data_IF_803326584077
#
_entry.id   IF_803326584077
#
_cell.length_a   1.000
_cell.length_b   1.000
_cell.length_c   1.000
_cell.angle_alpha   90.00
_cell.angle_beta   90.00
_cell.angle_gamma   90.00
#
_symmetry.space_group_name_H-M   'P 1'
#
loop_
_entity.id
_entity.type
_entity.pdbx_description
1 polymer ?
#
# COMPACT_ATOMS: atom_id res chain seq x y z
N UNK A 1 75.37 4.75 31.01
CA UNK A 1 74.76 5.67 31.49
C UNK A 1 73.45 5.45 30.98
N UNK A 2 72.37 5.77 32.16
CA UNK A 2 71.04 5.23 31.73
C UNK A 2 70.27 6.38 30.55
N UNK A 3 69.55 5.65 30.01
CA UNK A 3 68.26 6.15 29.59
C UNK A 3 67.04 6.02 30.26
N UNK A 4 66.25 7.47 30.60
CA UNK A 4 65.47 7.45 31.35
C UNK A 4 63.67 6.73 30.59
N UNK A 5 63.51 6.31 31.77
CA UNK A 5 61.47 6.15 31.48
C UNK A 5 60.76 7.48 31.26
N UNK A 6 59.67 6.99 30.52
CA UNK A 6 58.83 7.96 30.06
C UNK A 6 57.74 6.90 29.24
N UNK A 7 56.92 6.42 30.28
CA UNK A 7 55.58 5.95 29.45
C UNK A 7 54.47 6.49 30.10
N UNK A 8 53.80 6.89 29.39
CA UNK A 8 52.27 8.06 29.45
C UNK A 8 51.22 7.08 29.20
N UNK A 9 51.00 5.95 29.79
CA UNK A 9 49.84 5.12 29.68
C UNK A 9 48.28 5.98 30.08
N UNK A 10 47.94 6.59 28.73
CA UNK A 10 46.61 6.77 29.88
C UNK A 10 45.08 6.70 28.68
N UNK A 11 44.39 5.35 29.50
CA UNK A 11 43.37 4.44 29.36
C UNK A 11 41.78 6.01 28.71
N UNK A 12 41.93 5.24 27.40
CA UNK A 12 40.63 6.08 26.77
C UNK A 12 39.73 4.96 27.84
N UNK A 13 38.65 5.49 28.49
CA UNK A 13 36.97 5.07 28.84
C UNK A 13 35.89 4.34 27.78
N UNK A 14 36.12 3.11 27.47
CA UNK A 14 35.45 2.45 27.01
C UNK A 14 33.75 2.93 26.66
N UNK A 15 33.86 3.00 25.55
CA UNK A 15 32.40 3.40 24.89
C UNK A 15 30.54 2.95 25.54
N UNK A 16 31.27 1.38 26.09
CA UNK A 16 30.34 0.52 26.31
C UNK A 16 28.95 1.26 27.42
N UNK A 17 30.04 1.73 28.32
CA UNK A 17 28.99 1.68 29.66
C UNK A 17 27.90 3.02 29.56
N UNK A 18 28.19 3.88 28.74
CA UNK A 18 27.30 5.32 28.36
C UNK A 18 25.52 4.74 27.81
N UNK A 19 25.66 3.48 27.15
CA UNK A 19 25.04 2.43 26.43
C UNK A 19 23.36 2.55 27.36
N UNK A 20 23.62 1.80 28.05
CA UNK A 20 22.95 1.15 29.51
C UNK A 20 22.07 2.47 30.73
N UNK A 21 22.88 3.28 30.32
CA UNK A 21 22.38 4.23 31.86
C UNK A 21 21.30 5.36 31.14
N UNK A 22 22.01 5.33 29.93
CA UNK A 22 20.45 6.04 29.50
C UNK A 22 19.66 5.70 28.90
N UNK A 23 18.94 4.20 28.29
CA UNK A 23 18.25 3.34 27.98
C UNK A 23 17.01 3.05 29.65
N UNK A 24 17.81 3.27 30.45
CA UNK A 24 16.84 3.23 31.71
C UNK A 24 16.12 4.48 31.91
N UNK A 25 16.86 5.87 31.75
CA UNK A 25 15.85 7.38 31.89
C UNK A 25 15.18 7.72 30.71
N UNK A 26 15.38 6.78 30.09
CA UNK A 26 14.41 6.80 28.45
C UNK A 26 13.31 6.15 28.65
N UNK A 27 13.25 4.78 29.10
CA UNK A 27 12.31 3.92 29.80
C UNK A 27 11.15 4.75 31.01
N UNK A 28 11.74 5.45 32.08
CA UNK A 28 11.06 6.03 32.45
C UNK A 28 10.10 7.51 32.22
N UNK A 29 11.04 8.07 30.91
CA UNK A 29 9.76 8.99 29.98
C UNK A 29 8.76 8.76 29.52
N UNK A 30 8.88 7.57 28.74
CA UNK A 30 8.07 6.59 27.88
C UNK A 30 7.06 6.11 28.79
N UNK A 31 7.16 5.94 30.02
CA UNK A 31 6.08 5.58 30.78
C UNK A 31 5.59 6.72 32.01
N UNK A 32 6.30 7.95 32.13
CA UNK A 32 5.79 9.24 32.19
C UNK A 32 4.39 9.96 31.30
N UNK A 33 5.04 9.81 30.44
CA UNK A 33 3.91 10.35 28.99
C UNK A 33 2.87 9.12 28.66
N UNK A 34 3.02 7.96 28.96
CA UNK A 34 1.92 7.52 28.71
C UNK A 34 1.00 6.74 29.54
N UNK A 35 1.60 7.68 30.49
CA UNK A 35 0.30 8.39 31.80
C UNK A 35 -0.76 9.14 31.33
N UNK A 36 -0.94 10.46 30.30
CA UNK A 36 -1.70 11.29 30.34
C UNK A 36 -1.88 11.43 28.67
N UNK A 37 -2.50 10.41 28.01
CA UNK A 37 -3.10 10.30 26.82
C UNK A 37 -3.56 9.04 26.46
N UNK A 38 -3.77 7.97 27.21
CA UNK A 38 -3.90 6.65 26.54
C UNK A 38 -5.55 6.99 26.26
N UNK A 39 -5.60 6.41 24.87
CA UNK A 39 -6.93 6.48 24.48
C UNK A 39 -7.25 5.54 25.23
N UNK A 40 -9.03 6.15 25.56
CA UNK A 40 -9.45 4.89 26.82
C UNK A 40 -9.48 3.94 26.16
N UNK A 41 -9.70 2.51 27.54
CA UNK A 41 -9.11 1.31 26.79
C UNK A 41 -10.36 0.76 25.56
N UNK A 42 -10.12 0.75 24.45
CA UNK A 42 -11.03 0.01 23.40
C UNK A 42 -11.92 -0.97 24.05
N UNK A 43 -13.21 -1.12 23.88
CA UNK A 43 -13.70 -2.26 24.29
C UNK A 43 -13.25 -3.35 23.59
N UNK A 44 -12.86 -4.63 23.90
CA UNK A 44 -12.62 -6.06 22.96
C UNK A 44 -13.45 -5.66 22.17
N UNK A 45 -12.63 -5.20 20.57
CA UNK A 45 -13.40 -5.26 18.79
C UNK A 45 -13.89 -6.83 19.18
N UNK A 46 -15.08 -6.25 18.64
CA UNK A 46 -16.51 -7.53 18.28
C UNK A 46 -16.17 -8.27 17.61
N UNK A 47 -15.52 -9.23 17.49
CA UNK A 47 -15.04 -10.28 15.96
C UNK A 47 -16.22 -10.79 15.46
N UNK A 48 -16.93 -10.43 14.99
CA UNK A 48 -18.11 -11.98 14.32
C UNK A 48 -17.93 -12.83 13.38
N UNK A 49 -17.76 -13.45 13.50
CA UNK A 49 -17.63 -14.83 12.52
C UNK A 49 -18.49 -14.59 11.09
N UNK A 50 -18.04 -14.14 10.17
CA UNK A 50 -18.62 -13.75 8.77
C UNK A 50 -18.44 -14.63 7.46
N UNK A 51 -19.14 -15.64 7.40
CA UNK A 51 -18.82 -15.88 5.55
C UNK A 51 -19.94 -15.97 4.18
N UNK A 52 -19.14 -15.08 3.38
CA UNK A 52 -20.30 -15.24 2.08
C UNK A 52 -19.00 -14.54 0.80
N UNK A 53 -19.32 -14.32 -0.14
CA UNK A 53 -18.51 -13.80 -1.55
C UNK A 53 -18.65 -12.31 -1.96
N UNK A 54 -17.69 -11.59 -2.59
CA UNK A 54 -17.68 -10.75 -2.89
C UNK A 54 -16.17 -10.69 -3.89
N UNK A 55 -16.81 -10.41 -4.96
CA UNK A 55 -15.85 -9.92 -6.21
C UNK A 55 -15.62 -11.36 -7.02
N UNK A 56 -16.26 -12.34 -6.67
CA UNK A 56 -16.11 -14.07 -7.17
C UNK A 56 -15.02 -14.40 -6.27
N UNK A 57 -14.56 -14.06 -4.71
CA UNK A 57 -13.77 -14.70 -4.20
C UNK A 57 -15.03 -14.98 -2.71
N UNK A 58 -14.52 -16.17 -2.35
CA UNK A 58 -15.02 -16.56 -1.08
C UNK A 58 -14.53 -15.56 0.22
N UNK A 59 -15.49 -14.61 1.08
CA UNK A 59 -14.36 -14.29 2.10
C UNK A 59 -15.15 -14.83 3.62
N UNK A 60 -14.32 -15.21 4.28
CA UNK A 60 -14.46 -16.63 5.32
C UNK A 60 -13.21 -15.59 6.42
N UNK A 61 -13.97 -14.63 7.58
CA UNK A 61 -13.10 -14.23 8.62
C UNK A 61 -14.21 -13.67 9.90
N UNK A 62 -13.43 -12.85 10.15
CA UNK A 62 -14.35 -11.15 11.52
C UNK A 62 -14.37 -10.10 10.95
N UNK A 63 -15.95 -10.00 11.16
CA UNK A 63 -15.93 -8.51 10.89
C UNK A 63 -16.18 -7.73 12.13
N UNK A 64 -16.45 -6.39 12.29
CA UNK A 64 -16.26 -5.26 13.28
C UNK A 64 -17.74 -4.83 13.95
N UNK A 65 -18.63 -5.14 12.56
CA UNK A 65 -20.47 -5.29 12.86
C UNK A 65 -21.21 -6.03 12.54
N UNK A 66 -22.33 -5.91 13.19
CA UNK A 66 -23.74 -6.94 12.66
C UNK A 66 -23.88 -6.41 11.12
N UNK A 67 -24.00 -4.90 10.94
CA UNK A 67 -24.23 -4.68 9.00
C UNK A 67 -23.41 -4.89 8.59
N UNK A 68 -22.41 -4.48 8.95
CA UNK A 68 -21.08 -5.48 7.92
C UNK A 68 -21.42 -7.28 7.65
N UNK A 69 -21.65 -8.02 8.89
CA UNK A 69 -21.91 -9.30 8.72
C UNK A 69 -23.34 -9.70 7.81
N UNK A 70 -24.25 -8.73 7.88
CA UNK A 70 -25.78 -8.85 7.18
C UNK A 70 -25.52 -8.65 5.77
N UNK A 71 -24.13 -7.41 5.96
CA UNK A 71 -24.32 -7.07 4.79
C UNK A 71 -23.33 -7.98 3.19
N UNK A 72 -22.22 -9.16 4.08
CA UNK A 72 -21.85 -9.49 3.13
C UNK A 72 -22.37 -11.16 3.22
N UNK A 73 -23.43 -11.59 4.48
CA UNK A 73 -24.04 -12.87 4.32
C UNK A 73 -25.11 -12.70 3.11
N UNK A 74 -26.06 -11.56 3.46
CA UNK A 74 -27.81 -11.44 2.93
C UNK A 74 -27.40 -10.42 1.86
N UNK A 75 -27.06 -9.08 2.82
CA UNK A 75 -27.67 -8.19 1.22
C UNK A 75 -27.07 -8.62 0.14
N UNK A 76 -25.55 -8.75 -0.30
CA UNK A 76 -24.63 -9.11 -1.50
C UNK A 76 -25.37 -10.10 -2.10
N UNK A 77 -26.05 -11.05 -1.54
CA UNK A 77 -26.81 -12.57 -2.07
C UNK A 77 -28.16 -12.25 -2.42
N UNK A 78 -28.63 -10.91 -2.27
CA UNK A 78 -29.74 -10.31 -2.66
C UNK A 78 -30.89 -10.86 -1.62
N UNK A 79 -30.31 -11.31 -0.90
CA UNK A 79 -31.60 -11.49 0.49
C UNK A 79 -31.66 -10.62 1.39
N UNK A 80 -33.47 -10.51 1.45
CA UNK A 80 -33.88 -9.03 1.86
C UNK A 80 -34.73 -9.27 3.18
N UNK A 81 -34.03 -9.91 4.09
CA UNK A 81 -34.57 -10.69 5.91
C UNK A 81 -34.12 -9.46 6.78
N UNK A 82 -34.11 -7.98 6.77
CA UNK A 82 -33.91 -7.53 7.73
C UNK A 82 -34.81 -5.96 6.83
N UNK A 83 -35.77 -5.22 6.85
CA UNK A 83 -36.42 -4.78 6.27
C UNK A 83 -35.80 -2.94 6.21
N UNK A 84 -35.55 -2.77 7.92
CA UNK A 84 -35.17 -1.84 8.34
C UNK A 84 -33.38 -1.49 7.76
N UNK A 85 -32.80 -2.49 7.77
CA UNK A 85 -31.19 -2.28 7.77
C UNK A 85 -31.41 -2.39 6.12
N UNK A 86 -32.04 -3.01 5.27
CA UNK A 86 -31.81 -2.94 3.68
C UNK A 86 -32.21 -1.25 3.51
N UNK A 87 -33.06 -1.11 4.29
CA UNK A 87 -33.47 0.52 3.18
C UNK A 87 -32.30 1.35 3.81
N UNK A 88 -31.85 1.58 5.24
CA UNK A 88 -30.61 2.63 5.41
C UNK A 88 -29.57 1.92 4.41
N UNK A 89 -28.78 0.54 3.88
CA UNK A 89 -28.29 -0.03 3.47
C UNK A 89 -28.77 0.45 1.55
N UNK A 90 -29.92 0.66 1.20
CA UNK A 90 -30.11 1.02 0.15
C UNK A 90 -30.07 2.61 0.11
N UNK A 91 -30.40 3.35 0.64
CA UNK A 91 -29.78 4.98 1.47
C UNK A 91 -28.38 4.99 0.85
N UNK A 92 -27.95 4.34 1.79
CA UNK A 92 -25.88 4.36 1.69
C UNK A 92 -25.21 4.29 0.20
N UNK A 93 -25.87 3.14 -0.50
CA UNK A 93 -25.50 2.46 -2.00
C UNK A 93 -25.65 3.92 -2.67
N UNK A 94 -27.13 3.98 -2.43
CA UNK A 94 -27.45 5.34 -3.39
C UNK A 94 -26.69 6.36 -3.26
N UNK A 95 -26.22 7.16 -2.19
CA UNK A 95 -25.61 8.19 -1.67
C UNK A 95 -23.92 7.65 -2.57
N UNK A 96 -23.75 6.93 -2.10
CA UNK A 96 -22.42 6.55 -2.54
C UNK A 96 -22.10 6.03 -3.95
N UNK A 97 -23.24 6.12 -4.87
CA UNK A 97 -23.36 6.17 -6.22
C UNK A 97 -22.94 7.54 -6.62
N UNK A 98 -23.53 8.58 -5.81
CA UNK A 98 -23.80 9.97 -6.50
C UNK A 98 -22.71 10.96 -6.04
N UNK A 99 -22.06 10.54 -4.99
CA UNK A 99 -20.60 11.15 -4.69
C UNK A 99 -19.63 10.46 -4.81
N UNK A 100 -18.95 10.76 -5.62
CA UNK A 100 -17.34 10.58 -5.80
C UNK A 100 -17.20 10.07 -4.58
N UNK A 101 -16.01 9.05 -4.37
CA UNK A 101 -15.83 8.57 -3.44
C UNK A 101 -14.57 9.81 -2.60
N UNK A 102 -14.82 10.38 -1.12
CA UNK A 102 -14.20 11.02 -0.58
C UNK A 102 -13.87 10.26 0.99
N UNK A 103 -13.25 11.31 1.50
CA UNK A 103 -12.54 11.33 3.08
C UNK A 103 -13.99 11.24 3.51
N UNK A 104 -14.26 12.51 3.17
CA UNK A 104 -15.41 12.71 4.43
C UNK A 104 -16.96 11.59 4.10
N UNK A 105 -17.19 10.91 2.89
CA UNK A 105 -18.10 10.05 2.65
C UNK A 105 -17.94 9.10 3.37
N UNK A 106 -16.94 8.59 2.92
CA UNK A 106 -16.23 6.81 3.69
C UNK A 106 -16.14 7.41 5.25
N UNK A 107 -15.93 8.04 5.66
CA UNK A 107 -15.75 8.44 7.30
C UNK A 107 -16.75 8.37 7.82
N UNK A 108 -17.94 9.37 7.17
CA UNK A 108 -19.51 9.26 7.38
C UNK A 108 -20.10 7.57 7.21
N UNK A 109 -19.77 7.27 6.42
CA UNK A 109 -20.11 5.79 6.16
C UNK A 109 -19.67 4.31 7.49
N UNK A 110 -18.49 5.17 7.89
CA UNK A 110 -17.76 4.15 8.68
C UNK A 110 -18.60 4.54 10.51
N UNK A 111 -18.86 5.76 10.52
CA UNK A 111 -19.58 6.11 11.41
C UNK A 111 -20.91 5.55 11.92
N UNK A 112 -21.78 6.09 10.58
CA UNK A 112 -22.94 5.41 10.64
C UNK A 112 -23.05 3.79 10.69
N UNK A 113 -22.31 3.07 9.98
CA UNK A 113 -22.32 1.01 10.16
C UNK A 113 -20.92 0.85 10.56
N UNK A 114 -20.02 0.91 9.93
CA UNK A 114 -18.71 0.40 10.72
C UNK A 114 -17.85 0.43 9.21
N UNK A 115 -16.43 0.32 9.93
CA UNK A 115 -15.62 0.48 8.99
C UNK A 115 -15.23 -0.71 8.17
N UNK A 116 -15.85 -2.04 8.31
CA UNK A 116 -15.93 -2.88 7.58
C UNK A 116 -17.26 -2.88 6.72
N UNK A 117 -17.78 -2.49 7.21
CA UNK A 117 -19.19 -2.14 6.37
C UNK A 117 -18.66 -1.04 5.23
N UNK A 118 -18.03 -0.09 5.15
CA UNK A 118 -17.79 1.05 4.51
C UNK A 118 -16.71 0.15 3.69
N UNK A 119 -16.01 -0.97 3.67
CA UNK A 119 -14.75 -1.36 3.12
C UNK A 119 -15.82 -1.89 1.67
N UNK A 120 -16.21 -2.64 2.16
CA UNK A 120 -17.42 -3.82 1.55
C UNK A 120 -18.10 -3.18 0.77
N UNK A 121 -18.64 -2.19 1.21
CA UNK A 121 -19.67 -0.98 0.17
C UNK A 121 -18.71 -0.33 -0.77
N UNK A 122 -17.42 0.37 -0.69
CA UNK A 122 -16.46 0.91 -1.19
C UNK A 122 -16.20 -0.20 -2.42
N UNK A 123 -15.35 -1.42 -2.36
CA UNK A 123 -15.27 -2.62 -3.02
C UNK A 123 -16.20 -2.71 -3.64
N UNK A 124 -17.65 -3.27 -3.04
CA UNK A 124 -18.50 -3.37 -4.40
C UNK A 124 -18.66 -2.05 -5.54
N UNK A 125 -18.83 -1.00 -5.01
CA UNK A 125 -18.79 -0.10 -6.15
C UNK A 125 -17.79 0.29 -7.21
N UNK A 126 -16.65 -0.16 -6.68
CA UNK A 126 -15.32 0.08 -7.36
C UNK A 126 -15.40 -0.78 -8.39
N UNK A 127 -16.20 -2.10 -8.27
CA UNK A 127 -16.79 -3.90 -9.22
C UNK A 127 -17.60 -3.20 -9.77
N UNK A 128 -18.66 -2.27 -9.65
CA UNK A 128 -19.62 -1.77 -10.55
C UNK A 128 -19.02 -1.37 -11.39
N UNK A 129 -18.09 -0.49 -11.51
CA UNK A 129 -17.35 0.14 -12.67
C UNK A 129 -17.06 -1.08 -13.65
N UNK A 130 -17.35 -0.89 -15.48
CA UNK A 130 -17.52 -1.72 -16.04
C UNK A 130 -15.62 -2.23 -16.74
N UNK A 131 -14.87 -0.98 -16.25
CA UNK A 131 -13.68 -1.19 -17.12
C UNK A 131 -12.73 -1.98 -15.39
N UNK A 132 -13.25 -1.70 -14.21
CA UNK A 132 -12.64 -2.74 -13.02
C UNK A 132 -13.07 -4.10 -13.30
N UNK A 133 -14.46 -4.37 -13.54
CA UNK A 133 -15.14 -5.62 -13.24
C UNK A 133 -14.17 -6.35 -14.83
N UNK A 134 -14.28 -5.95 -15.96
CA UNK A 134 -13.58 -6.80 -17.12
C UNK A 134 -12.00 -7.08 -16.39
N UNK A 135 -11.35 -6.04 -15.64
CA UNK A 135 -9.69 -6.26 -15.59
C UNK A 135 -9.58 -7.56 -14.36
N UNK A 136 -10.80 -7.45 -13.45
CA UNK A 136 -11.07 -8.40 -12.33
C UNK A 136 -11.01 -10.05 -12.97
N UNK A 137 -12.37 -10.08 -14.08
CA UNK A 137 -12.26 -11.26 -14.69
C UNK A 137 -11.33 -11.74 -15.34
N UNK A 138 -10.74 -10.66 -16.02
CA UNK A 138 -9.44 -11.32 -16.83
C UNK A 138 -8.47 -11.88 -15.43
N UNK A 139 -8.14 -11.09 -14.94
CA UNK A 139 -7.19 -11.72 -13.42
C UNK A 139 -7.79 -12.92 -12.80
N UNK A 140 -8.72 -13.22 -12.68
CA UNK A 140 -9.25 -14.16 -11.72
C UNK A 140 -9.57 -15.35 -13.12
N UNK A 141 -9.73 -15.43 -13.93
CA UNK A 141 -9.65 -16.20 -15.10
C UNK A 141 -8.05 -16.82 -15.69
N UNK A 142 -6.83 -15.76 -15.81
CA UNK A 142 -5.58 -16.26 -15.46
C UNK A 142 -5.13 -16.98 -14.72
N UNK A 143 -5.83 -16.58 -13.10
CA UNK A 143 -5.30 -16.89 -12.30
C UNK A 143 -5.60 -18.49 -12.04
N UNK A 144 -7.04 -18.92 -12.28
CA UNK A 144 -7.58 -19.91 -12.42
C UNK A 144 -6.99 -20.94 -12.85
N UNK A 145 -6.38 -20.42 -14.70
CA UNK A 145 -5.81 -21.22 -15.58
C UNK A 145 -4.58 -21.66 -15.23
N UNK A 146 -3.80 -20.97 -14.23
CA UNK A 146 -2.46 -21.20 -13.61
C UNK A 146 -2.75 -21.97 -12.45
N UNK A 147 -3.64 -22.25 -11.53
CA UNK A 147 -4.35 -23.05 -10.96
C UNK A 147 -4.63 -24.53 -11.26
N UNK A 148 -5.36 -24.54 -12.67
CA UNK A 148 -5.59 -25.71 -12.94
C UNK A 148 -4.46 -25.84 -13.84
N UNK A 149 -3.53 -25.49 -14.38
CA UNK A 149 -2.55 -25.83 -15.31
C UNK A 149 -1.17 -26.74 -14.86
N UNK A 150 -1.35 -27.23 -13.32
CA UNK A 150 -0.55 -27.55 -12.84
C UNK A 150 0.18 -26.86 -11.53
N UNK A 151 -0.05 -27.65 -10.19
CA UNK A 151 0.58 -27.44 -8.97
C UNK A 151 2.11 -27.82 -9.13
N UNK A 152 2.67 -26.88 -8.57
CA UNK A 152 3.68 -26.98 -8.40
C UNK A 152 5.49 -26.83 -9.10
N UNK A 153 5.24 -27.80 -10.27
CA UNK A 153 6.32 -28.34 -10.83
C UNK A 153 6.63 -27.72 -12.11
N UNK A 154 5.31 -27.29 -13.01
CA UNK A 154 5.86 -26.67 -14.44
C UNK A 154 6.28 -25.68 -14.89
N UNK A 155 6.99 -25.05 -15.34
CA UNK A 155 7.62 -23.69 -15.98
C UNK A 155 6.42 -22.66 -15.38
N UNK A 156 6.59 -21.69 -15.48
CA UNK A 156 5.48 -20.81 -15.76
C UNK A 156 5.67 -20.03 -17.47
N UNK A 157 4.62 -20.70 -18.07
CA UNK A 157 4.75 -20.05 -19.47
C UNK A 157 5.44 -19.31 -19.52
N UNK A 158 6.10 -19.30 -20.58
CA UNK A 158 7.31 -18.11 -21.16
C UNK A 158 6.75 -16.52 -21.42
N UNK A 159 7.26 -15.84 -21.46
CA UNK A 159 6.96 -14.34 -21.35
C UNK A 159 6.29 -14.45 -23.39
N UNK A 160 5.38 -13.97 -24.21
CA UNK A 160 4.73 -14.09 -24.73
C UNK A 160 4.69 -13.15 -25.35
N UNK A 161 5.91 -12.06 -25.09
CA UNK A 161 6.71 -10.87 -25.56
C UNK A 161 7.49 -10.53 -24.69
N UNK A 162 8.95 -10.73 -25.06
CA UNK A 162 10.39 -10.08 -24.11
C UNK A 162 10.23 -8.79 -24.82
N UNK A 163 9.41 -7.59 -25.38
CA UNK A 163 9.78 -6.29 -25.33
C UNK A 163 9.62 -5.23 -24.48
N UNK A 164 8.82 -6.24 -23.50
CA UNK A 164 8.59 -5.03 -22.34
C UNK A 164 9.18 -5.86 -21.18
N UNK A 165 10.03 -4.42 -20.48
CA UNK A 165 10.68 -3.83 -19.25
C UNK A 165 9.98 -3.96 -17.95
N UNK A 166 10.34 -4.68 -17.01
CA UNK A 166 9.45 -4.70 -15.84
C UNK A 166 10.46 -3.67 -14.76
N UNK A 167 10.03 -2.43 -14.38
CA UNK A 167 10.61 -1.25 -13.49
C UNK A 167 10.12 -1.65 -12.27
N UNK A 168 10.62 -1.60 -10.73
CA UNK A 168 10.29 -1.56 -9.90
C UNK A 168 10.64 -0.70 -9.04
N UNK A 169 9.63 0.04 -8.21
CA UNK A 169 9.84 1.20 -7.63
C UNK A 169 9.59 0.90 -6.22
N UNK A 170 10.15 0.41 -5.20
CA UNK A 170 10.01 -0.52 -3.89
C UNK A 170 9.30 0.66 -2.49
N UNK A 171 8.88 -0.04 -1.91
CA UNK A 171 8.12 0.67 -0.83
C UNK A 171 9.21 1.35 0.24
N UNK A 172 8.95 1.32 1.57
CA UNK A 172 9.44 1.75 2.62
C UNK A 172 10.06 1.12 2.73
N UNK A 173 11.48 1.40 3.38
CA UNK A 173 12.81 0.58 4.39
C UNK A 173 13.06 -0.98 3.52
N UNK A 174 12.72 -0.64 2.27
CA UNK A 174 12.96 -2.19 1.54
C UNK A 174 14.71 -2.96 1.62
N UNK A 175 15.30 -2.28 1.82
CA UNK A 175 16.35 -2.71 1.43
C UNK A 175 16.67 -3.43 3.38
N UNK A 176 16.34 -2.41 4.54
CA UNK A 176 16.90 -2.90 5.55
C UNK A 176 15.22 -4.08 6.35
N UNK A 177 14.46 -4.40 6.14
CA UNK A 177 13.30 -5.05 6.28
C UNK A 177 12.73 -6.06 5.64
N UNK A 178 12.89 -7.20 6.01
CA UNK A 178 11.98 -7.79 5.31
C UNK A 178 10.41 -8.16 5.36
N UNK A 179 9.97 -6.81 4.38
CA UNK A 179 8.37 -6.39 4.49
C UNK A 179 8.14 -6.53 3.05
N UNK A 180 9.18 -6.99 2.36
CA UNK A 180 8.46 -7.96 1.08
C UNK A 180 8.58 -6.39 -0.02
N UNK A 181 8.61 -5.29 0.29
CA UNK A 181 8.72 -4.04 -0.50
C UNK A 181 9.80 -3.61 -1.57
N UNK A 182 10.56 -4.77 -1.85
CA UNK A 182 11.33 -4.68 -2.70
C UNK A 182 10.83 -5.65 -4.22
N UNK A 183 9.68 -6.02 -3.82
CA UNK A 183 9.23 -6.94 -4.84
C UNK A 183 10.04 -7.77 -5.14
N UNK A 184 11.01 -8.82 -4.50
CA UNK A 184 12.37 -9.65 -4.50
C UNK A 184 11.25 -10.74 -5.12
N UNK A 185 10.62 -11.70 -4.34
CA UNK A 185 9.63 -12.47 -5.04
C UNK A 185 8.66 -12.81 -5.88
N UNK A 186 8.35 -11.25 -6.21
CA UNK A 186 7.80 -10.95 -7.77
C UNK A 186 8.39 -10.89 -8.83
N UNK A 187 9.68 -10.32 -8.37
CA UNK A 187 10.92 -10.01 -9.93
C UNK A 187 11.63 -11.77 -10.21
N UNK A 188 11.68 -12.01 -9.05
CA UNK A 188 11.87 -13.55 -9.24
C UNK A 188 11.22 -14.58 -9.93
N UNK A 189 10.12 -14.65 -9.63
CA UNK A 189 8.58 -14.79 -10.78
C UNK A 189 8.87 -14.95 -12.15
N UNK A 190 8.39 -13.24 -12.35
CA UNK A 190 8.91 -12.63 -13.32
C UNK A 190 10.07 -12.96 -14.32
N UNK A 191 11.10 -13.34 -13.31
CA UNK A 191 12.47 -13.59 -14.45
C UNK A 191 12.54 -14.91 -14.91
N UNK A 192 12.00 -15.79 -14.03
CA UNK A 192 11.59 -16.93 -14.26
C UNK A 192 10.85 -17.61 -15.54
N UNK A 193 10.08 -16.39 -15.75
CA UNK A 193 8.71 -16.45 -16.96
C UNK A 193 9.32 -15.89 -18.23
N UNK A 194 10.82 -15.16 -17.98
CA UNK A 194 11.48 -14.39 -19.14
C UNK A 194 11.77 -13.07 -19.30
N UNK A 195 11.07 -12.49 -18.16
CA UNK A 195 10.71 -10.90 -18.62
C UNK A 195 11.84 -10.34 -17.55
N UNK A 196 12.59 -9.21 -18.44
CA UNK A 196 13.26 -8.34 -17.80
C UNK A 196 13.24 -7.72 -16.74
N UNK A 197 13.20 -7.92 -15.47
CA UNK A 197 13.12 -7.09 -14.02
C UNK A 197 14.18 -5.91 -13.70
N UNK A 198 14.03 -5.18 -12.98
CA UNK A 198 14.77 -4.20 -12.65
C UNK A 198 14.46 -3.73 -11.44
N UNK A 199 14.97 -3.64 -10.04
CA UNK A 199 14.67 -2.70 -9.01
C UNK A 199 15.57 -1.51 -9.07
N UNK A 200 14.85 -0.39 -8.61
CA UNK A 200 15.00 1.38 -8.87
C UNK A 200 15.60 1.30 -7.34
N UNK A 201 16.85 1.42 -7.02
CA UNK A 201 17.31 1.53 -6.24
C UNK A 201 17.39 3.13 -5.55
N UNK A 202 16.18 3.27 -5.02
CA UNK A 202 15.51 4.65 -4.40
C UNK A 202 16.25 5.07 -3.20
N UNK A 203 16.07 5.54 -2.25
CA UNK A 203 16.59 5.78 -0.91
C UNK A 203 15.26 5.78 -0.19
N UNK A 204 15.37 4.72 0.62
CA UNK A 204 14.71 4.09 1.41
C UNK A 204 13.74 4.48 2.44
N UNK A 205 14.11 5.67 2.94
CA UNK A 205 13.44 6.68 3.62
C UNK A 205 13.29 8.17 3.51
N UNK A 206 14.22 8.25 1.84
CA UNK A 206 13.94 9.45 1.88
C UNK A 206 12.54 10.25 1.54
N UNK A 207 12.75 11.01 0.81
CA UNK A 207 12.10 11.88 0.52
C UNK A 207 11.02 11.52 -0.93
N UNK A 208 9.78 11.54 -1.33
CA UNK A 208 9.21 11.40 -2.39
C UNK A 208 9.48 11.94 -3.56
N UNK A 209 10.06 13.41 -3.30
CA UNK A 209 10.34 14.18 -4.64
C UNK A 209 12.28 14.02 -4.74
N UNK A 210 12.62 13.42 -4.05
CA UNK A 210 13.95 13.21 -4.65
C UNK A 210 14.21 11.80 -5.33
N UNK A 211 13.29 10.73 -4.63
CA UNK A 211 13.41 9.59 -4.93
C UNK A 211 12.41 9.26 -6.86
N UNK A 212 11.25 10.40 -6.97
CA UNK A 212 11.08 10.49 -8.10
C UNK A 212 11.71 10.86 -8.94
N UNK A 213 13.03 11.63 -8.90
CA UNK A 213 13.93 12.18 -9.68
C UNK A 213 14.84 10.91 -10.41
N UNK A 214 15.32 10.01 -9.23
CA UNK A 214 15.64 8.71 -9.25
C UNK A 214 14.85 7.70 -10.33
N UNK A 215 13.86 7.77 -10.07
CA UNK A 215 12.95 6.91 -11.17
C UNK A 215 12.71 7.79 -11.92
N UNK A 216 13.14 8.61 -12.43
CA UNK A 216 12.91 9.65 -13.73
C UNK A 216 13.94 9.47 -14.68
N UNK A 217 15.29 9.51 -14.07
CA UNK A 217 16.80 9.26 -14.32
C UNK A 217 16.62 7.86 -14.86
N UNK A 218 16.04 7.15 -14.33
CA UNK A 218 16.09 5.39 -14.28
C UNK A 218 15.49 4.99 -15.46
N UNK A 219 14.24 5.78 -15.88
CA UNK A 219 13.43 5.80 -16.86
C UNK A 219 13.81 6.38 -18.13
N UNK A 220 14.87 7.82 -18.02
CA UNK A 220 15.51 7.85 -19.29
C UNK A 220 16.14 7.10 -19.73
N UNK A 221 16.88 6.03 -18.96
CA UNK A 221 18.04 5.72 -19.34
C UNK A 221 17.61 4.57 -19.59
N UNK A 222 16.66 3.92 -19.57
CA UNK A 222 16.17 2.75 -20.22
C UNK A 222 15.62 2.60 -21.58
N UNK A 223 14.69 4.50 -21.34
CA UNK A 223 14.04 4.47 -22.69
C UNK A 223 14.83 4.44 -23.98
N UNK A 224 15.90 4.95 -23.90
CA UNK A 224 17.24 4.76 -25.25
C UNK A 224 17.42 3.35 -25.23
N UNK A 225 17.33 2.76 -24.88
CA UNK A 225 17.27 0.97 -25.24
C UNK A 225 16.29 0.71 -26.02
N UNK A 226 15.71 1.50 -26.24
CA UNK A 226 14.22 0.82 -27.00
C UNK A 226 13.46 -0.25 -26.59
N UNK A 227 13.61 -0.50 -25.32
CA UNK A 227 12.23 -1.26 -24.66
C UNK A 227 11.12 -0.55 -24.12
N UNK A 228 9.67 -0.86 -24.07
CA UNK A 228 8.88 -0.41 -23.45
C UNK A 228 8.44 -0.92 -21.69
N UNK A 229 8.03 0.31 -21.14
CA UNK A 229 8.42 -0.01 -19.94
C UNK A 229 7.23 -0.50 -19.28
N UNK A 230 7.21 -1.16 -17.95
CA UNK A 230 5.92 -1.27 -17.49
C UNK A 230 6.42 -1.39 -15.38
N UNK A 231 6.14 0.32 -15.29
CA UNK A 231 6.48 0.73 -14.12
C UNK A 231 5.72 0.08 -13.13
N UNK A 232 6.01 -0.92 -11.95
CA UNK A 232 5.72 -1.03 -10.78
C UNK A 232 6.00 -1.04 -9.42
N UNK A 233 4.71 -0.09 -8.79
CA UNK A 233 5.52 1.01 -7.32
C UNK A 233 4.51 0.23 -5.76
N UNK A 234 4.85 0.21 -5.22
CA UNK A 234 4.37 0.19 -3.93
C UNK A 234 4.52 0.88 -2.91
N UNK A 235 3.45 1.07 -1.82
CA UNK A 235 3.32 1.82 -1.02
C UNK A 235 3.98 3.72 -1.24
N UNK A 236 5.00 3.47 -0.60
CA UNK A 236 6.07 5.28 -0.86
C UNK A 236 6.16 5.05 -2.32
N UNK A 237 6.38 4.00 -2.93
CA UNK A 237 6.89 4.27 -4.51
C UNK A 237 5.94 4.71 -5.28
N UNK A 238 4.68 4.28 -4.80
CA UNK A 238 3.55 5.52 -5.12
C UNK A 238 3.58 6.31 -5.24
N UNK A 239 3.89 7.20 -5.19
CA UNK A 239 3.66 8.95 -5.21
C UNK A 239 4.99 9.11 -5.77
N UNK A 240 6.13 8.50 -5.79
CA UNK A 240 7.28 9.09 -6.40
C UNK A 240 7.19 8.57 -8.11
N UNK A 241 6.58 7.23 -8.19
CA UNK A 241 6.59 6.82 -9.79
C UNK A 241 5.39 7.97 -9.85
N UNK A 242 4.18 7.95 -9.57
CA UNK A 242 3.09 9.28 -9.67
C UNK A 242 4.17 10.56 -10.49
N UNK A 243 4.43 11.01 -9.51
CA UNK A 243 5.40 12.91 -9.66
C UNK A 243 6.12 12.34 -11.13
N UNK A 244 7.17 11.17 -10.69
CA UNK A 244 8.27 10.79 -12.15
C UNK A 244 8.16 11.19 -13.41
N UNK A 245 6.32 10.40 -13.53
CA UNK A 245 5.76 10.20 -14.56
C UNK A 245 5.11 11.47 -14.99
N UNK A 246 4.45 12.08 -14.38
CA UNK A 246 2.98 13.25 -14.59
C UNK A 246 3.69 14.22 -14.20
N UNK A 247 4.83 14.35 -13.68
CA UNK A 247 5.73 16.05 -13.36
C UNK A 247 7.22 16.17 -13.77
N UNK A 248 7.90 15.11 -13.45
CA UNK A 248 9.47 15.18 -13.66
C UNK A 248 9.55 15.14 -14.92
N UNK A 249 9.40 13.41 -16.04
CA UNK A 249 9.51 13.36 -17.48
C UNK A 249 8.70 14.33 -18.40
N UNK A 250 8.97 14.82 -19.27
CA UNK A 250 8.59 15.41 -20.44
C UNK A 250 7.88 14.09 -21.09
N UNK A 251 6.69 14.47 -21.73
CA UNK A 251 6.00 13.72 -22.72
C UNK A 251 6.33 12.45 -23.39
N UNK A 252 8.11 13.15 -24.13
CA UNK A 252 8.71 12.43 -25.16
C UNK A 252 9.44 11.27 -24.45
N UNK A 253 10.15 11.71 -23.12
CA UNK A 253 10.73 10.94 -22.19
C UNK A 253 10.20 9.82 -21.30
N UNK A 254 8.96 10.24 -21.81
CA UNK A 254 7.64 8.98 -20.71
C UNK A 254 6.92 8.15 -21.94
N UNK A 255 7.26 8.59 -23.42
CA UNK A 255 6.65 7.31 -24.72
C UNK A 255 6.73 6.30 -24.68
N UNK A 256 7.94 5.86 -23.87
CA UNK A 256 8.64 4.37 -23.72
C UNK A 256 7.76 3.78 -22.51
N UNK A 257 6.89 4.42 -21.80
CA UNK A 257 6.48 3.89 -20.58
C UNK A 257 4.58 3.53 -20.97
N UNK A 258 4.30 2.46 -21.07
CA UNK A 258 3.34 2.34 -21.79
C UNK A 258 2.09 1.76 -20.52
N UNK A 259 2.61 1.30 -19.16
CA UNK A 259 1.68 1.03 -18.15
C UNK A 259 2.54 1.46 -16.82
N UNK A 260 1.58 1.64 -15.45
CA UNK A 260 2.09 1.89 -14.38
C UNK A 260 0.93 1.18 -13.12
N UNK A 261 1.50 0.08 -12.36
CA UNK A 261 1.09 -0.38 -11.82
C UNK A 261 1.33 -0.16 -10.07
N UNK A 262 0.00 0.49 -9.93
CA UNK A 262 -0.11 0.91 -8.17
C UNK A 262 -0.26 -0.08 -7.26
N UNK A 263 0.46 -0.49 -6.38
CA UNK A 263 0.52 -1.36 -5.37
C UNK A 263 0.06 -0.72 -4.18
N UNK A 264 -1.03 -0.20 -3.48
CA UNK A 264 -1.32 0.04 -2.43
C UNK A 264 -0.55 1.73 -2.24
N UNK A 265 -0.26 2.09 -3.50
CA UNK A 265 0.60 3.55 -3.01
C UNK A 265 -0.12 5.10 -2.34
N UNK A 266 0.69 5.22 -1.72
CA UNK A 266 0.31 6.20 -0.44
C UNK A 266 0.31 7.86 -1.38
N UNK A 267 -0.67 7.46 -2.32
CA UNK A 267 -0.87 8.87 -3.21
C UNK A 267 -1.23 10.73 -2.63
N UNK A 268 -2.35 10.27 -1.90
CA UNK A 268 -2.75 11.29 -1.09
C UNK A 268 -1.86 11.33 0.60
N UNK A 269 -0.68 10.97 0.88
CA UNK A 269 -0.62 10.36 2.15
C UNK A 269 -0.68 9.20 2.61
N UNK A 270 -1.02 9.56 3.86
CA UNK A 270 -1.37 8.50 5.63
C UNK A 270 -1.40 9.70 6.45
N UNK A 271 -2.61 9.42 7.04
CA UNK A 271 -2.64 9.70 8.31
C UNK A 271 -1.48 9.74 9.60
N UNK A 272 -0.99 8.28 9.75
CA UNK A 272 0.32 8.20 10.60
C UNK A 272 1.42 8.99 10.12
N UNK A 273 1.59 9.59 9.08
CA UNK A 273 2.39 10.24 8.91
C UNK A 273 2.23 12.14 9.36
N UNK A 274 0.85 12.07 9.51
CA UNK A 274 0.24 13.43 9.59
C UNK A 274 0.52 13.34 11.28
N UNK A 275 -0.02 12.07 11.69
CA UNK A 275 0.12 12.50 13.43
C UNK A 275 1.24 12.74 13.67
N UNK A 276 2.63 11.91 12.88
CA UNK A 276 4.01 12.37 13.36
C UNK A 276 4.30 13.83 13.29
N UNK A 277 3.76 14.47 13.07
CA UNK A 277 3.60 16.00 13.02
C UNK A 277 2.76 16.66 13.79
N UNK A 278 1.64 15.93 14.52
CA UNK A 278 0.87 16.94 14.88
C UNK A 278 1.64 16.97 16.87
N UNK A 279 1.21 18.19 17.49
CA UNK A 279 1.08 18.46 18.53
C UNK A 279 0.86 17.45 19.64
N UNK A 280 0.63 17.09 21.01
CA UNK A 280 2.12 17.24 21.43
C UNK A 280 3.37 15.49 20.71
N UNK A 281 2.90 15.12 19.68
CA UNK A 281 3.67 14.08 19.41
C UNK A 281 4.80 14.37 18.99
N UNK A 282 5.06 15.20 18.31
CA UNK A 282 5.46 16.33 16.92
C UNK A 282 7.36 16.35 17.90
N UNK A 283 7.02 16.70 19.25
CA UNK A 283 8.28 17.03 20.15
C UNK A 283 8.88 15.53 20.22
N UNK A 284 8.27 14.65 20.29
CA UNK A 284 8.75 13.16 20.78
C UNK A 284 9.12 12.61 19.63
N UNK A 285 8.07 12.74 18.26
CA UNK A 285 8.78 11.78 17.00
C UNK A 285 10.29 12.50 16.55
N UNK A 286 10.56 13.96 16.73
CA UNK A 286 11.47 14.28 15.99
C UNK A 286 12.89 13.70 16.52
N UNK A 287 13.19 13.60 18.20
CA UNK A 287 14.59 12.63 18.74
C UNK A 287 14.17 11.20 17.87
N UNK A 288 12.81 10.79 18.25
CA UNK A 288 12.69 9.71 17.74
C UNK A 288 13.26 8.97 16.38
N UNK A 289 12.95 9.83 15.54
CA UNK A 289 13.12 9.41 14.15
C UNK A 289 14.89 10.07 14.17
N UNK A 290 15.59 10.85 14.79
CA UNK A 290 16.71 10.86 15.02
C UNK A 290 17.83 9.72 15.18
N UNK A 291 16.83 9.28 16.56
CA UNK A 291 17.69 7.80 17.33
C UNK A 291 17.53 6.96 16.12
N UNK A 292 16.62 7.10 15.23
CA UNK A 292 16.01 5.59 14.26
C UNK A 292 17.16 6.08 13.31
N UNK A 293 17.60 7.10 12.65
CA UNK A 293 18.16 7.45 11.69
C UNK A 293 17.21 7.62 9.86
N UNK A 294 16.09 8.02 10.87
CA UNK A 294 14.89 7.76 9.93
C UNK A 294 15.09 9.37 8.88
N UNK A 295 14.99 9.91 7.92
CA UNK A 295 15.26 11.17 7.20
C UNK A 295 13.13 11.68 7.76
N UNK A 296 13.37 13.13 8.27
CA UNK A 296 12.32 13.75 8.70
C UNK A 296 11.39 14.42 7.06
N UNK A 297 12.44 14.03 6.20
CA UNK A 297 11.59 14.80 4.92
C UNK A 297 11.08 13.92 4.36
N UNK A 298 11.85 12.50 4.50
CA UNK A 298 10.99 11.45 3.47
C UNK A 298 9.36 11.05 4.85
N UNK A 299 9.17 11.34 6.04
CA UNK A 299 8.09 11.04 6.62
C UNK A 299 7.12 12.61 6.37
N UNK A 300 7.35 13.75 6.25
CA UNK A 300 7.30 14.71 6.16
C UNK A 300 6.29 15.26 4.25
N UNK A 301 6.97 14.14 3.64
CA UNK A 301 6.43 13.99 2.32
C UNK A 301 5.16 13.35 2.54
N UNK A 302 5.06 12.18 2.99
CA UNK A 302 3.67 11.50 3.05
C UNK A 302 2.81 11.78 3.88
N UNK A 303 2.74 12.99 4.22
CA UNK A 303 1.77 13.63 5.23
C UNK A 303 0.84 14.14 3.90
N UNK A 304 -0.76 14.17 4.72
CA UNK A 304 -1.93 14.71 3.50
C UNK A 304 -1.86 15.44 2.76
N UNK A 305 -0.54 16.96 3.41
CA UNK A 305 -1.22 18.15 3.14
C UNK A 305 -0.25 18.08 2.38
N UNK A 306 1.11 17.60 1.79
CA UNK A 306 2.25 17.85 0.96
C UNK A 306 2.06 16.80 -0.14
N UNK A 307 1.33 15.46 0.11
CA UNK A 307 0.86 14.59 -0.70
C UNK A 307 -0.22 15.51 -1.82
N UNK A 308 -0.79 15.76 -1.07
CA UNK A 308 -2.16 16.73 -1.76
C UNK A 308 -2.08 17.35 -2.90
N UNK A 309 -0.56 18.54 -2.03
CA UNK A 309 0.02 19.62 -2.80
C UNK A 309 0.76 19.32 -4.50
N UNK A 310 1.32 17.79 -4.33
CA UNK A 310 1.93 16.96 -5.08
C UNK A 310 0.79 16.61 -6.10
N UNK A 311 -0.08 15.99 -6.05
CA UNK A 311 -0.74 15.28 -6.65
C UNK A 311 -1.67 16.45 -7.47
N UNK A 312 -1.36 17.79 -6.96
CA UNK A 312 -2.56 19.03 -7.98
C UNK A 312 -1.68 19.23 -8.83
N UNK A 313 -0.25 18.69 -8.93
CA UNK A 313 1.26 19.12 -10.09
C UNK A 313 1.41 18.19 -10.89
N UNK A 314 0.50 16.65 -10.45
CA UNK A 314 0.45 15.70 -11.53
C UNK A 314 -0.51 15.91 -12.61
N UNK A 315 0.46 15.18 -13.58
CA UNK A 315 -0.94 15.14 -15.16
C UNK A 315 -0.31 14.05 -15.82
N UNK A 316 -0.89 12.60 -15.43
CA UNK A 316 -0.50 11.32 -16.18
C UNK A 316 -0.76 11.51 -17.63
N UNK A 317 0.43 11.27 -18.47
CA UNK A 317 0.37 11.20 -19.76
C UNK A 317 -0.96 10.00 -20.58
N UNK A 318 -1.93 10.32 -21.24
CA UNK A 318 -2.79 9.45 -21.47
C UNK A 318 -2.29 8.25 -22.59
N UNK A 319 -1.59 7.89 -22.91
CA UNK A 319 -0.88 6.81 -23.19
C UNK A 319 -0.56 5.57 -21.90
N UNK A 320 -0.72 6.06 -20.99
CA UNK A 320 0.48 4.86 -20.18
C UNK A 320 -1.10 4.66 -19.30
N UNK A 321 -1.18 3.32 -19.34
CA UNK A 321 -1.94 2.50 -18.70
C UNK A 321 -2.01 2.79 -17.26
N UNK A 322 -2.65 2.91 -16.70
CA UNK A 322 -2.79 3.17 -14.88
C UNK A 322 -3.57 1.85 -14.10
N UNK A 323 -3.05 1.30 -13.50
CA UNK A 323 -3.65 0.48 -12.76
C UNK A 323 -3.29 0.50 -11.48
N UNK A 324 -4.57 0.61 -10.73
CA UNK A 324 -4.54 0.55 -9.26
C UNK A 324 -4.74 -1.06 -8.73
N UNK A 325 -3.85 -1.64 -7.71
CA UNK A 325 -3.65 -3.00 -7.02
C UNK A 325 -4.28 -2.66 -5.58
N UNK A 326 -5.20 -2.84 -4.86
CA UNK A 326 -5.33 -2.31 -4.28
C UNK A 326 -6.09 -3.37 -2.77
N UNK A 327 -5.38 -3.69 -1.81
CA UNK A 327 -5.88 -4.48 -0.73
C UNK A 327 -6.90 -4.23 -0.03
N UNK A 328 -8.14 -4.33 0.32
CA UNK A 328 -9.18 -4.39 1.28
C UNK A 328 -9.37 -4.89 2.36
N UNK A 329 -8.83 -4.97 3.27
CA UNK A 329 -8.98 -6.17 4.65
C UNK A 329 -10.37 -5.88 5.51
N UNK A 330 -10.91 -6.55 6.03
CA UNK A 330 -11.70 -6.53 6.97
C UNK A 330 -11.43 -6.59 8.94
N UNK A 331 -11.39 -6.31 9.52
CA UNK A 331 -10.91 -6.40 10.57
C UNK A 331 -10.28 -7.35 11.10
N UNK A 332 -11.06 -8.64 10.29
CA UNK A 332 -10.95 -9.90 10.90
C UNK A 332 -9.03 -10.60 10.20
N UNK A 333 -8.86 -10.00 8.80
CA UNK A 333 -8.03 -10.24 7.98
C UNK A 333 -7.01 -9.21 8.37
N UNK A 334 -6.49 -7.95 8.86
CA UNK A 334 -5.61 -7.24 9.21
C UNK A 334 -4.33 -7.82 10.07
N UNK A 335 -3.02 -7.63 9.49
CA UNK A 335 -2.09 -8.52 10.38
C UNK A 335 -1.87 -8.11 11.74
N UNK A 336 -1.84 -9.16 13.00
CA UNK A 336 -1.76 -8.47 14.19
C UNK A 336 -0.21 -7.87 14.30
N UNK A 337 -0.01 -7.36 15.15
CA UNK A 337 1.23 -6.72 15.20
C UNK A 337 2.20 -6.24 14.25
N UNK A 338 1.57 -5.97 12.77
CA UNK A 338 1.94 -5.15 12.08
C UNK A 338 1.00 -3.98 11.54
N UNK A 339 0.14 -4.46 11.71
CA UNK A 339 -1.08 -3.21 10.69
C UNK A 339 -1.96 -3.09 11.09
N UNK A 340 -2.70 -4.28 12.38
CA UNK A 340 -3.72 -4.05 13.66
C UNK A 340 -3.80 -2.77 14.37
N UNK A 341 -3.08 -2.35 15.31
CA UNK A 341 -3.32 -0.79 15.94
C UNK A 341 -3.50 0.16 14.73
N UNK A 342 -2.56 0.26 13.85
CA UNK A 342 -2.42 1.24 12.52
C UNK A 342 -3.75 1.15 12.27
N UNK A 343 -4.54 -0.02 11.67
CA UNK A 343 -5.98 -0.17 11.10
C UNK A 343 -6.82 0.79 11.89
N UNK A 344 -6.72 0.06 13.57
CA UNK A 344 -7.80 0.30 14.34
C UNK A 344 -7.80 1.93 14.85
N UNK A 345 -6.54 2.66 14.99
CA UNK A 345 -6.31 4.00 14.83
C UNK A 345 -6.96 4.61 13.85
N UNK A 346 -7.10 3.99 12.80
CA UNK A 346 -7.64 5.12 11.32
C UNK A 346 -9.41 4.19 10.86
N UNK A 347 -9.86 3.66 11.70
CA UNK A 347 -10.71 2.97 11.65
C UNK A 347 -12.11 4.02 11.44
N UNK A 348 -11.86 5.13 11.85
CA UNK A 348 -13.03 6.28 11.85
C UNK A 348 -13.09 7.19 11.33
N UNK A 349 -11.60 7.31 10.20
CA UNK A 349 -11.80 8.06 9.05
C UNK A 349 -12.42 7.08 7.74
N UNK A 350 -12.09 6.24 7.54
CA UNK A 350 -12.46 5.50 6.72
C UNK A 350 -12.20 3.76 6.61
N UNK A 351 -12.59 3.25 5.41
CA UNK A 351 -11.63 2.25 4.48
C UNK A 351 -10.33 2.13 4.71
N UNK A 352 -9.53 1.27 5.32
CA UNK A 352 -8.19 1.44 5.15
C UNK A 352 -7.05 -0.01 5.59
N UNK A 353 -6.30 -0.04 4.94
CA UNK A 353 -5.77 -1.18 5.06
C UNK A 353 -4.24 -1.40 5.70
N UNK A 354 -4.57 -0.28 7.08
CA UNK A 354 -3.43 -0.15 7.85
C UNK A 354 -2.24 0.35 7.91
N UNK A 355 -2.14 0.88 6.95
CA UNK A 355 -1.22 1.81 6.76
C UNK A 355 -1.66 3.13 5.98
N UNK A 356 -2.91 3.12 4.99
CA UNK A 356 -3.39 4.30 4.45
C UNK A 356 -4.95 3.98 4.33
N UNK A 357 -5.75 5.37 3.83
CA UNK A 357 -7.08 4.93 3.34
C UNK A 357 -7.19 4.43 1.58
N UNK A 358 -8.12 3.56 1.66
CA UNK A 358 -8.47 3.07 0.59
C UNK A 358 -8.86 4.02 -0.80
N UNK A 359 -9.48 5.10 -0.29
CA UNK A 359 -9.50 6.21 -1.18
C UNK A 359 -8.45 7.07 -1.83
N UNK A 360 -7.57 7.33 -0.45
CA UNK A 360 -6.25 7.88 -1.24
C UNK A 360 -5.04 6.93 -1.88
N UNK A 361 -5.34 5.39 -1.93
CA UNK A 361 -4.80 4.88 -3.01
C UNK A 361 -4.97 4.95 -4.51
N UNK A 362 -5.83 5.66 -5.03
CA UNK A 362 -6.66 5.22 -6.42
C UNK A 362 -5.96 7.02 -6.95
N UNK A 363 -5.01 6.49 -7.97
CA UNK A 363 -4.53 7.55 -8.71
C UNK A 363 -5.79 7.64 -10.17
N UNK A 364 -5.90 8.51 -10.13
CA UNK A 364 -7.07 9.30 -11.03
C UNK A 364 -7.03 9.04 -12.36
N UNK A 365 -8.40 8.72 -13.04
CA UNK A 365 -8.77 7.67 -14.33
C UNK A 365 -8.09 6.25 -14.56
N UNK A 366 -7.35 5.93 -13.30
CA UNK A 366 -6.79 4.54 -13.71
C UNK A 366 -8.08 3.38 -13.56
N UNK A 367 -7.63 2.19 -14.09
CA UNK A 367 -8.61 0.87 -13.67
C UNK A 367 -8.36 0.42 -12.59
N UNK A 368 -8.92 0.12 -11.81
CA UNK A 368 -8.95 -0.63 -10.27
C UNK A 368 -8.88 -2.15 -10.10
N UNK A 369 -8.14 -2.54 -9.51
CA UNK A 369 -8.26 -4.15 -9.14
C UNK A 369 -8.30 -3.78 -7.67
N UNK A 370 -9.05 -4.82 -7.22
CA UNK A 370 -9.15 -4.99 -5.22
C UNK A 370 -9.47 -6.49 -4.86
N UNK A 371 -8.25 -6.41 -4.07
CA UNK A 371 -7.70 -7.89 -3.63
C UNK A 371 -8.45 -7.80 -1.86
N UNK A 372 -9.53 -8.40 -1.83
CA UNK A 372 -10.63 -8.32 -0.61
C UNK A 372 -9.41 -9.13 0.26
N UNK A 373 -9.23 -8.90 1.85
CA UNK A 373 -8.95 -9.38 2.56
C UNK A 373 -7.32 -9.49 3.11
N UNK A 374 -6.94 -8.70 1.71
CA UNK A 374 -5.22 -8.61 1.84
C UNK A 374 -5.20 -7.17 2.24
N UNK A 375 -4.32 -6.87 3.14
CA UNK A 375 -3.56 -5.77 4.43
C UNK A 375 -2.95 -4.88 3.36
N UNK A 376 -1.99 -3.63 3.94
CA UNK A 376 -1.05 -3.51 2.94
C UNK A 376 0.19 -3.76 2.61
N UNK A 377 0.52 -5.02 3.35
CA UNK A 377 1.71 -6.14 3.34
C UNK A 377 1.30 -7.01 1.92
N UNK A 378 0.26 -7.25 1.30
CA UNK A 378 -0.10 -8.17 0.49
C UNK A 378 0.59 -9.19 0.31
N UNK A 379 0.37 -10.22 1.88
CA UNK A 379 0.71 -11.39 1.93
C UNK A 379 -0.35 -12.27 1.45
N UNK A 380 0.27 -12.93 0.14
CA UNK A 380 -1.06 -14.28 -0.43
C UNK A 380 -0.33 -15.12 -0.50
N UNK A 381 -0.73 -16.33 -0.21
CA UNK A 381 -0.78 -17.72 -0.71
C UNK A 381 -0.22 -18.22 -1.81
N UNK A 382 -0.87 -17.16 -3.29
CA UNK A 382 -1.01 -17.14 -4.74
C UNK A 382 -0.18 -16.48 -4.59
N UNK A 383 1.05 -15.44 -4.15
CA UNK A 383 1.33 -14.14 -4.73
C UNK A 383 2.25 -14.54 -5.78
N UNK A 384 2.95 -15.61 -5.88
CA UNK A 384 3.55 -16.09 -7.19
C UNK A 384 2.41 -16.24 -8.42
N UNK A 385 1.44 -16.74 -8.25
CA UNK A 385 0.48 -17.09 -9.45
C UNK A 385 -0.28 -15.46 -9.87
N UNK A 386 -0.88 -14.63 -8.31
CA UNK A 386 -1.15 -14.04 -9.22
C UNK A 386 -0.41 -12.75 -9.07
N UNK A 387 1.02 -12.33 -9.54
CA UNK A 387 1.89 -11.62 -10.31
C UNK A 387 2.15 -12.43 -11.25
N UNK A 388 2.33 -13.47 -11.66
CA UNK A 388 2.57 -14.00 -13.21
C UNK A 388 1.24 -13.50 -14.03
N UNK A 389 -0.24 -14.06 -13.19
CA UNK A 389 -0.96 -13.80 -14.11
C UNK A 389 -1.51 -11.92 -14.07
N UNK A 390 -0.95 -11.10 -13.26
CA UNK A 390 -1.18 -9.83 -13.32
C UNK A 390 -0.40 -9.32 -14.58
N UNK A 391 1.07 -9.79 -14.64
CA UNK A 391 1.78 -9.79 -15.61
C UNK A 391 0.92 -9.55 -16.97
N UNK A 392 0.85 -11.04 -16.90
CA UNK A 392 -0.07 -11.27 -18.83
C UNK A 392 -1.22 -10.10 -18.75
N UNK A 393 -2.17 -10.31 -18.12
CA UNK A 393 -3.39 -9.63 -18.25
C UNK A 393 -3.16 -8.32 -18.47
N UNK A 394 -2.01 -7.21 -17.98
CA UNK A 394 -1.67 -5.92 -18.00
C UNK A 394 -1.06 -5.92 -19.71
N UNK A 395 -0.31 -7.07 -20.07
CA UNK A 395 0.55 -6.96 -21.46
C UNK A 395 -0.63 -7.47 -22.49
N UNK A 396 -1.27 -8.24 -22.37
CA UNK A 396 -2.48 -8.73 -23.25
C UNK A 396 -3.24 -7.49 -23.54
N UNK A 397 -3.67 -6.80 -22.79
CA UNK A 397 -4.15 -5.52 -22.97
C UNK A 397 -3.59 -4.08 -23.48
N UNK A 398 -2.44 -4.22 -23.41
CA UNK A 398 -1.50 -2.86 -23.92
C UNK A 398 -1.38 -3.51 -25.28
N UNK A 399 -1.12 -4.79 -25.75
CA UNK A 399 -1.24 -5.44 -27.11
C UNK A 399 -2.82 -5.17 -27.98
N UNK A 400 -3.83 -4.88 -27.27
CA UNK A 400 -5.18 -5.10 -27.92
C UNK A 400 -5.10 -3.85 -27.74
N UNK A 401 -4.08 -2.62 -27.42
CA UNK A 401 -5.02 -1.31 -27.85
C UNK A 401 -4.23 -0.67 -28.89
#
# INVERSE_FOLDING_TARGET
>A
MRPLDNAFDSAAPSIASRKTRTALLWLGAIAVLAGCAAPPPELPQRKLPVKGELAGQSIETTVDSRSARYYLEHHIAGERTGSELDARIAVAEHRTRRADFTREHLSKLSECFSTDFATLLFTRQLLRHDRNRRLHRALQRETDRLIRGDAADKPLPEASDPHYMLLFAPGWFYATTDSGADFARQRETLTRMGYDTRLIETQENGAVEDNAAIIADTIRRFSRKARDIILVSVSKGGPEAAFALGHLLAPHEARRVSAWINVGGLLRGTPLADRAFEWPRSWLARPYFLYKGWDMAGVASLTGRRSDARLRQIRMPAHILVLNYIGAPLSGQVMPGRTTDNYRSMRHLGPNDGLTLLVDVLALDGVTLVEPGLDHYFLDPLLDLKTAALARVVIDRLEKR
#
